data_IF_125387320032
#
_entry.id   IF_125387320032
#
_cell.length_a   1.000
_cell.length_b   1.000
_cell.length_c   1.000
_cell.angle_alpha   90.00
_cell.angle_beta   90.00
_cell.angle_gamma   90.00
#
_symmetry.space_group_name_H-M   'P 1'
#
loop_
_entity.id
_entity.type
_entity.pdbx_description
1 polymer ?
#
# COMPACT_ATOMS: atom_id res chain seq x y z
N UNK A 1 7.29 -13.56 14.08
CA UNK A 1 8.47 -14.27 13.63
C UNK A 1 7.82 -14.87 12.07
N UNK A 2 8.57 -14.33 11.18
CA UNK A 2 7.66 -14.52 9.66
C UNK A 2 8.72 -15.91 8.97
N UNK A 3 8.20 -16.98 9.16
CA UNK A 3 8.78 -17.75 8.63
C UNK A 3 7.72 -18.65 7.23
N UNK A 4 7.51 -18.22 6.59
CA UNK A 4 7.38 -19.06 5.23
C UNK A 4 7.55 -19.14 3.99
N UNK A 5 8.73 -20.19 4.32
CA UNK A 5 9.34 -20.56 3.56
C UNK A 5 8.98 -21.39 2.63
N UNK A 6 8.01 -21.35 1.98
CA UNK A 6 7.12 -22.54 1.08
C UNK A 6 7.86 -23.26 0.09
N UNK A 7 8.19 -24.67 0.04
CA UNK A 7 9.40 -25.69 -0.90
C UNK A 7 9.52 -25.11 -2.00
N UNK A 8 10.61 -24.13 -2.62
CA UNK A 8 10.41 -23.64 -3.69
C UNK A 8 11.66 -24.94 -4.22
N UNK A 9 11.09 -25.61 -5.20
CA UNK A 9 11.66 -27.15 -5.83
C UNK A 9 12.30 -25.94 -6.96
N UNK A 10 13.54 -25.68 -6.63
CA UNK A 10 14.63 -24.83 -7.70
C UNK A 10 15.25 -25.81 -8.64
N UNK A 11 14.95 -26.57 -9.59
CA UNK A 11 15.48 -27.23 -10.76
C UNK A 11 16.82 -26.23 -11.74
N UNK A 12 17.55 -26.94 -11.26
CA UNK A 12 18.94 -26.10 -11.97
C UNK A 12 19.64 -26.89 -12.79
N UNK A 13 19.65 -25.94 -14.03
CA UNK A 13 20.62 -26.76 -15.02
C UNK A 13 21.76 -25.98 -15.61
N UNK A 14 23.16 -26.45 -15.26
CA UNK A 14 24.38 -26.09 -15.11
C UNK A 14 24.65 -26.36 -17.09
N UNK A 15 25.59 -25.13 -17.45
CA UNK A 15 25.76 -25.52 -18.42
C UNK A 15 27.49 -24.30 -18.43
N UNK A 16 28.60 -25.56 -19.38
CA UNK A 16 29.52 -24.94 -19.20
C UNK A 16 29.75 -24.39 -21.03
N UNK A 17 30.18 -22.85 -20.78
CA UNK A 17 30.80 -22.43 -22.70
C UNK A 17 31.94 -22.50 -22.55
N UNK A 18 32.32 -23.35 -23.65
CA UNK A 18 34.22 -23.18 -23.88
C UNK A 18 34.27 -22.26 -25.18
N UNK A 19 33.53 -21.58 -25.60
CA UNK A 19 34.03 -20.09 -26.88
C UNK A 19 34.79 -19.39 -26.30
N UNK A 20 35.83 -19.77 -25.36
CA UNK A 20 36.80 -18.31 -25.28
C UNK A 20 38.20 -19.23 -25.79
N UNK A 21 38.66 -18.45 -26.38
CA UNK A 21 40.61 -18.96 -25.49
C UNK A 21 41.09 -18.98 -24.43
N UNK A 22 40.37 -18.32 -23.19
CA UNK A 22 40.84 -17.81 -22.06
C UNK A 22 40.51 -19.70 -21.45
N UNK A 23 41.95 -19.24 -20.57
CA UNK A 23 41.61 -20.66 -19.45
C UNK A 23 40.71 -20.18 -18.22
N UNK A 24 39.51 -19.23 -18.11
CA UNK A 24 38.34 -18.97 -17.76
C UNK A 24 37.31 -19.61 -18.41
N UNK A 25 36.78 -20.78 -18.31
CA UNK A 25 35.36 -20.82 -18.15
C UNK A 25 34.20 -21.19 -17.16
N UNK A 26 33.54 -20.10 -18.25
CA UNK A 26 32.47 -19.58 -17.56
C UNK A 26 30.73 -20.42 -17.39
N UNK A 27 30.56 -20.57 -16.34
CA UNK A 27 29.54 -21.41 -15.67
C UNK A 27 28.11 -20.47 -16.10
N UNK A 28 27.39 -20.87 -16.52
CA UNK A 28 26.11 -20.52 -16.61
C UNK A 28 24.90 -21.70 -15.41
N UNK A 29 24.07 -20.58 -14.85
CA UNK A 29 23.07 -21.38 -14.01
C UNK A 29 21.50 -20.69 -14.78
N UNK A 30 21.12 -21.59 -14.87
CA UNK A 30 19.74 -21.42 -15.49
C UNK A 30 18.93 -22.16 -13.97
N UNK A 31 17.97 -20.88 -13.53
CA UNK A 31 17.12 -21.26 -12.42
C UNK A 31 15.85 -20.99 -13.24
N UNK A 32 14.82 -22.31 -12.99
CA UNK A 32 13.40 -22.54 -13.89
C UNK A 32 12.70 -22.52 -12.58
N UNK A 33 12.50 -21.10 -12.17
CA UNK A 33 11.48 -20.96 -10.88
C UNK A 33 10.04 -21.07 -11.88
N UNK A 34 9.05 -22.48 -11.38
CA UNK A 34 7.92 -22.46 -11.44
C UNK A 34 6.91 -21.88 -10.41
N UNK A 35 6.90 -20.73 -10.77
CA UNK A 35 6.36 -19.42 -10.15
C UNK A 35 5.35 -18.93 -10.25
N UNK A 36 4.04 -20.17 -9.65
CA UNK A 36 2.60 -19.30 -8.94
C UNK A 36 3.27 -18.68 -7.89
N UNK A 37 3.20 -17.68 -7.96
CA UNK A 37 3.27 -16.80 -6.86
C UNK A 37 2.07 -17.01 -5.97
N UNK A 38 1.45 -17.22 -4.99
CA UNK A 38 -0.48 -17.26 -4.65
C UNK A 38 -0.05 -15.94 -4.48
N UNK A 39 -1.59 -15.46 -4.55
CA UNK A 39 -1.92 -14.19 -4.86
C UNK A 39 -1.42 -13.29 -3.47
N UNK A 40 -0.61 -12.16 -3.67
CA UNK A 40 0.05 -11.31 -2.77
C UNK A 40 -1.22 -10.74 -1.88
N UNK A 41 -1.46 -11.48 -0.63
CA UNK A 41 -2.72 -11.32 0.44
C UNK A 41 -2.01 -9.49 1.29
N UNK A 42 -2.82 -9.15 0.82
CA UNK A 42 -2.69 -7.74 2.05
C UNK A 42 -2.82 -7.68 3.43
N UNK A 43 -2.56 -7.51 4.57
CA UNK A 43 -2.45 -8.19 5.72
C UNK A 43 -3.03 -6.83 6.19
N UNK A 44 -4.14 -6.64 6.54
CA UNK A 44 -5.12 -5.45 7.42
C UNK A 44 -5.29 -6.05 9.10
N UNK A 45 -4.17 -5.07 9.92
CA UNK A 45 -4.35 -5.00 11.23
C UNK A 45 -4.91 -4.13 11.65
N UNK A 46 -6.29 -4.06 12.44
CA UNK A 46 -7.04 -3.77 13.59
C UNK A 46 -6.93 -3.91 14.91
N UNK A 47 -7.20 -2.98 15.83
CA UNK A 47 -6.34 -3.29 17.17
C UNK A 47 -7.58 -2.34 18.19
N UNK A 48 -8.26 -3.03 19.11
CA UNK A 48 -9.43 -2.86 19.69
C UNK A 48 -8.44 -1.97 21.29
N UNK A 49 -8.42 -0.45 21.28
CA UNK A 49 -7.96 -0.08 22.26
C UNK A 49 -8.14 -0.19 23.10
N UNK A 50 -9.89 0.20 23.58
CA UNK A 50 -10.43 -0.14 24.54
C UNK A 50 -9.97 -1.55 25.28
N UNK A 51 -9.97 -2.55 24.60
CA UNK A 51 -9.68 -3.90 25.12
C UNK A 51 -8.30 -3.87 25.18
N UNK A 52 -6.98 -3.32 24.55
CA UNK A 52 -6.03 -2.92 25.23
C UNK A 52 -5.45 -2.57 26.41
N UNK A 53 -6.33 -1.26 26.61
CA UNK A 53 -6.29 -0.42 27.51
C UNK A 53 -6.77 -1.15 28.58
N UNK A 54 -8.02 -1.77 28.45
CA UNK A 54 -8.10 -2.80 30.11
C UNK A 54 -7.16 -4.03 30.02
N UNK A 55 -6.69 -4.43 29.46
CA UNK A 55 -5.37 -5.51 29.40
C UNK A 55 -4.83 -4.75 30.43
N UNK A 56 -4.06 -3.73 29.82
CA UNK A 56 -2.75 -2.71 30.22
C UNK A 56 -3.18 -2.57 31.95
N UNK A 57 -4.18 -2.19 32.31
CA UNK A 57 -4.46 -1.53 33.51
C UNK A 57 -4.48 -2.32 34.46
N UNK A 58 -5.45 -4.15 34.15
CA UNK A 58 -5.23 -5.20 34.87
C UNK A 58 -3.76 -5.64 35.22
N UNK A 59 -3.29 -5.95 33.71
CA UNK A 59 -1.53 -6.39 34.29
C UNK A 59 -0.55 -5.70 34.92
N UNK A 60 -1.23 -4.09 35.28
CA UNK A 60 -0.06 -3.50 35.29
C UNK A 60 -0.29 -2.48 36.79
N UNK A 61 -0.37 -3.32 38.10
CA UNK A 61 -0.83 -2.06 38.97
C UNK A 61 -0.09 -1.54 39.42
N UNK A 62 -0.62 0.15 39.43
CA UNK A 62 0.25 1.48 39.46
C UNK A 62 0.86 0.93 40.68
N UNK A 63 2.70 1.11 40.54
CA UNK A 63 3.87 1.09 41.48
C UNK A 63 4.33 -0.42 41.86
N UNK A 64 4.65 -1.16 40.86
CA UNK A 64 5.79 -2.45 41.01
C UNK A 64 6.57 -2.33 41.81
N UNK A 65 6.67 -3.32 43.03
CA UNK A 65 8.22 -3.04 43.67
C UNK A 65 9.15 -3.91 42.77
N UNK A 66 9.96 -2.85 42.74
CA UNK A 66 11.46 -3.49 41.73
C UNK A 66 12.37 -4.42 42.21
N UNK A 67 12.50 -5.46 42.34
CA UNK A 67 13.58 -5.93 43.15
C UNK A 67 14.44 -6.46 41.94
N UNK A 68 14.39 -6.64 40.94
CA UNK A 68 15.34 -6.80 39.74
C UNK A 68 14.64 -6.04 38.73
N UNK A 69 16.04 -5.46 38.19
CA UNK A 69 15.36 -4.25 36.66
C UNK A 69 14.94 -4.84 35.42
N UNK A 70 15.93 -6.42 35.51
CA UNK A 70 15.86 -6.84 34.10
C UNK A 70 14.53 -7.55 33.79
N UNK A 71 14.05 -8.48 35.09
CA UNK A 71 12.45 -8.98 35.19
C UNK A 71 11.72 -8.25 34.98
N UNK A 72 11.64 -6.96 36.00
CA UNK A 72 10.94 -6.03 35.37
C UNK A 72 10.28 -5.32 34.24
N UNK A 73 11.68 -5.28 33.98
CA UNK A 73 11.32 -4.26 32.04
C UNK A 73 10.88 -5.75 31.44
N UNK A 74 11.27 -6.79 31.09
CA UNK A 74 11.05 -8.06 30.58
C UNK A 74 9.24 -8.12 30.68
N UNK A 75 8.81 -8.23 32.01
CA UNK A 75 7.23 -8.26 32.35
C UNK A 75 6.63 -7.26 32.06
N UNK A 76 6.89 -5.82 31.89
CA UNK A 76 6.53 -4.88 31.11
C UNK A 76 6.20 -5.28 29.76
N UNK A 77 6.73 -5.50 29.04
CA UNK A 77 7.45 -5.80 27.88
C UNK A 77 6.76 -6.46 27.19
N UNK A 78 6.41 -7.98 27.95
CA UNK A 78 5.56 -9.06 27.59
C UNK A 78 4.12 -8.82 27.74
N UNK A 79 3.61 -8.49 29.04
CA UNK A 79 2.58 -7.61 29.05
C UNK A 79 2.05 -6.48 28.29
N UNK A 80 2.65 -5.78 27.16
CA UNK A 80 2.40 -5.08 26.36
C UNK A 80 2.41 -5.43 24.93
N UNK A 81 3.37 -6.95 24.82
CA UNK A 81 3.41 -7.60 23.78
C UNK A 81 2.01 -8.65 23.65
N UNK A 82 2.05 -9.14 24.50
CA UNK A 82 1.02 -9.78 24.75
C UNK A 82 -0.53 -9.15 24.69
N UNK A 83 -0.83 -7.88 24.99
CA UNK A 83 -1.87 -7.07 24.97
C UNK A 83 -2.57 -6.53 23.52
N UNK A 84 -1.47 -6.43 23.01
CA UNK A 84 -0.99 -5.76 21.42
C UNK A 84 -1.96 -7.34 20.63
N UNK A 85 -1.44 -8.34 21.25
CA UNK A 85 -2.04 -9.62 20.02
C UNK A 85 -2.86 -9.94 20.59
N UNK A 86 -3.35 -9.95 22.02
CA UNK A 86 -4.59 -10.27 22.00
C UNK A 86 -5.67 -9.27 21.90
N UNK A 87 -5.54 -7.92 21.43
CA UNK A 87 -6.40 -6.83 21.11
C UNK A 87 -6.20 -6.22 19.44
N UNK A 88 -5.58 -6.57 18.73
CA UNK A 88 -5.35 -7.11 17.23
C UNK A 88 -5.89 -8.30 16.93
N UNK A 89 -7.07 -7.71 15.77
CA UNK A 89 -6.80 -8.70 14.79
C UNK A 89 -6.68 -8.61 13.69
N UNK A 90 -6.02 -9.86 12.96
CA UNK A 90 -5.14 -9.46 11.79
C UNK A 90 -6.08 -10.63 10.67
N UNK A 91 -6.90 -9.07 9.45
CA UNK A 91 -7.42 -9.93 8.52
C UNK A 91 -6.57 -9.79 6.96
N UNK A 92 -6.67 -10.62 6.54
CA UNK A 92 -6.23 -11.16 5.11
C UNK A 92 -7.16 -10.40 4.38
N UNK A 93 -6.70 -9.59 3.25
CA UNK A 93 -7.93 -8.97 2.13
C UNK A 93 -7.01 -9.11 0.72
N UNK A 94 -7.74 -10.09 0.17
CA UNK A 94 -7.44 -9.92 -1.46
C UNK A 94 -8.33 -8.37 -1.82
N UNK A 95 -7.47 -7.32 -1.56
CA UNK A 95 -7.91 -6.06 -2.65
C UNK A 95 -7.05 -6.71 -4.06
N UNK A 96 -7.88 -6.50 -4.80
CA UNK A 96 -7.43 -6.62 -6.17
C UNK A 96 -6.25 -5.39 -6.44
N UNK A 97 -5.31 -5.24 -5.69
CA UNK A 97 -4.29 -4.09 -6.36
C UNK A 97 -4.61 -4.21 -7.79
N UNK A 98 -5.48 -2.94 -8.19
CA UNK A 98 -5.65 -2.27 -9.20
C UNK A 98 -4.14 -1.87 -10.21
N UNK A 99 -3.70 -2.95 -10.54
CA UNK A 99 -2.12 -2.72 -10.98
C UNK A 99 -3.05 -2.53 -12.55
N UNK A 100 -2.25 -1.30 -12.81
CA UNK A 100 -2.53 -0.66 -14.25
C UNK A 100 -1.71 -1.53 -15.44
N UNK A 101 -2.73 -1.62 -16.33
CA UNK A 101 -2.16 -2.56 -17.40
C UNK A 101 -0.81 -2.50 -17.48
N UNK A 102 -0.67 -3.80 -18.30
CA UNK A 102 0.96 -3.70 -18.25
C UNK A 102 1.26 -2.71 -19.61
N UNK A 103 0.46 -2.43 -20.68
CA UNK A 103 1.05 -1.38 -21.68
C UNK A 103 1.19 0.02 -20.44
N UNK A 104 0.71 0.41 -20.04
CA UNK A 104 0.90 1.78 -19.57
C UNK A 104 2.05 1.56 -18.15
N UNK A 105 2.39 0.66 -17.49
CA UNK A 105 3.18 -0.13 -16.62
C UNK A 105 4.50 0.58 -17.47
N UNK A 106 4.66 -0.23 -18.61
CA UNK A 106 6.13 -0.13 -19.69
C UNK A 106 6.05 1.06 -20.21
N UNK A 107 5.03 2.02 -20.75
CA UNK A 107 5.23 3.79 -20.44
C UNK A 107 5.78 4.18 -19.80
N UNK A 108 5.27 4.17 -18.04
CA UNK A 108 5.81 4.43 -17.03
C UNK A 108 7.58 4.36 -16.89
N UNK A 109 7.74 2.66 -17.11
CA UNK A 109 9.20 2.46 -16.97
C UNK A 109 10.02 3.56 -18.22
N UNK A 110 9.26 3.14 -19.19
CA UNK A 110 10.19 4.09 -20.84
C UNK A 110 10.41 5.73 -19.99
N UNK A 111 9.39 6.01 -19.54
CA UNK A 111 9.44 7.79 -18.64
C UNK A 111 10.68 7.51 -17.86
N UNK A 112 10.67 6.80 -16.69
CA UNK A 112 11.60 6.91 -15.99
C UNK A 112 12.82 6.69 -16.08
N UNK A 113 13.12 5.78 -17.38
CA UNK A 113 14.35 5.68 -18.24
C UNK A 113 14.82 6.98 -18.49
N UNK A 114 13.98 7.56 -19.28
CA UNK A 114 14.52 9.02 -20.12
C UNK A 114 14.57 9.74 -19.24
N UNK A 115 13.77 9.71 -18.05
CA UNK A 115 13.91 10.64 -16.51
C UNK A 115 15.31 10.55 -16.44
N UNK A 116 15.66 9.47 -15.99
CA UNK A 116 17.13 8.95 -15.35
C UNK A 116 18.00 9.81 -16.54
N UNK A 117 17.86 9.21 -18.10
CA UNK A 117 18.88 9.98 -18.72
C UNK A 117 18.62 11.30 -18.85
N UNK A 118 18.00 12.10 -18.62
CA UNK A 118 18.02 13.60 -19.06
C UNK A 118 18.30 14.60 -17.48
N UNK A 119 18.53 13.88 -16.09
CA UNK A 119 18.95 14.07 -14.91
C UNK A 119 20.24 13.71 -15.12
N UNK A 120 20.50 12.87 -15.80
CA UNK A 120 22.38 12.63 -16.22
C UNK A 120 23.09 13.23 -16.90
N UNK A 121 22.25 13.92 -18.08
CA UNK A 121 23.39 13.83 -19.60
C UNK A 121 22.17 15.79 -19.64
N UNK A 122 20.77 16.06 -19.12
CA UNK A 122 20.78 17.57 -19.18
C UNK A 122 20.77 17.63 -20.83
N UNK A 123 20.48 16.63 -21.64
CA UNK A 123 20.03 16.58 -22.97
C UNK A 123 18.68 16.83 -23.01
N UNK A 124 18.29 18.18 -23.93
CA UNK A 124 16.91 18.43 -24.06
C UNK A 124 16.22 17.18 -24.93
N UNK A 125 16.51 16.84 -25.94
CA UNK A 125 15.66 15.35 -26.77
C UNK A 125 15.08 14.78 -25.61
N UNK A 126 15.95 14.24 -24.56
CA UNK A 126 15.47 13.56 -23.61
C UNK A 126 14.25 14.20 -22.34
N UNK A 127 14.46 15.56 -22.36
CA UNK A 127 13.35 16.13 -21.75
C UNK A 127 11.87 16.20 -22.53
N UNK A 128 11.61 16.31 -24.01
CA UNK A 128 11.04 15.87 -24.92
C UNK A 128 10.07 14.86 -24.44
N UNK A 129 11.12 13.77 -24.95
CA UNK A 129 10.34 12.27 -24.79
C UNK A 129 10.07 12.08 -23.32
N UNK A 130 10.40 12.57 -21.80
CA UNK A 130 9.49 12.43 -20.89
C UNK A 130 8.42 13.35 -21.14
N UNK A 131 8.29 13.86 -21.65
CA UNK A 131 6.51 15.31 -21.41
C UNK A 131 5.91 14.36 -22.67
N UNK A 132 6.53 14.17 -23.40
CA UNK A 132 5.71 13.28 -24.53
C UNK A 132 5.28 12.05 -23.98
N UNK A 133 5.88 11.35 -22.96
CA UNK A 133 5.54 10.00 -22.12
C UNK A 133 4.67 10.33 -21.34
N UNK A 134 5.00 11.26 -20.79
CA UNK A 134 3.76 12.03 -19.91
C UNK A 134 2.04 12.07 -20.21
N UNK A 135 2.47 12.99 -21.60
CA UNK A 135 0.64 12.71 -22.00
C UNK A 135 0.59 11.48 -22.58
N UNK A 136 0.84 10.69 -22.87
CA UNK A 136 0.34 9.49 -23.45
C UNK A 136 0.57 8.60 -22.19
N UNK A 137 0.87 8.64 -21.34
CA UNK A 137 0.59 7.78 -20.12
C UNK A 137 -0.44 8.23 -19.30
N UNK A 138 -0.84 9.53 -19.30
CA UNK A 138 -2.44 10.75 -19.50
C UNK A 138 -3.17 10.21 -19.90
N UNK A 139 -3.48 9.85 -20.92
CA UNK A 139 -4.38 9.74 -21.95
C UNK A 139 -4.94 8.17 -21.57
N UNK A 140 -3.96 7.04 -21.63
CA UNK A 140 -4.57 5.74 -21.51
C UNK A 140 -4.39 5.63 -20.28
N UNK A 141 -4.30 6.54 -19.28
CA UNK A 141 -5.06 6.25 -17.93
C UNK A 141 -6.45 6.71 -18.20
N UNK A 142 -6.41 7.28 -19.06
CA UNK A 142 -7.69 8.01 -18.93
C UNK A 142 -8.91 7.09 -19.78
N UNK A 143 -8.33 6.59 -20.69
CA UNK A 143 -9.14 5.76 -21.77
C UNK A 143 -9.42 4.55 -20.72
N UNK A 144 -8.71 4.13 -20.41
CA UNK A 144 -8.49 2.98 -19.14
C UNK A 144 -9.70 2.74 -18.29
N UNK A 145 -9.54 4.17 -17.61
CA UNK A 145 -10.52 4.29 -16.81
C UNK A 145 -11.92 4.29 -17.32
N UNK A 146 -12.18 5.07 -18.62
CA UNK A 146 -13.29 5.36 -18.89
C UNK A 146 -13.71 4.04 -19.60
N UNK A 147 -12.86 2.78 -20.02
CA UNK A 147 -12.94 2.19 -20.19
C UNK A 147 -14.10 0.62 -19.66
N UNK A 148 -12.89 0.96 -18.18
CA UNK A 148 -13.36 0.12 -17.00
C UNK A 148 -14.75 0.76 -16.31
N UNK A 149 -14.77 1.62 -16.65
CA UNK A 149 -16.40 2.63 -16.05
C UNK A 149 -17.48 2.37 -16.92
N UNK A 150 -17.31 2.10 -18.30
CA UNK A 150 -18.07 2.01 -19.41
C UNK A 150 -18.92 0.50 -19.33
N UNK A 151 -17.15 -0.47 -19.36
CA UNK A 151 -17.89 -2.01 -18.74
C UNK A 151 -18.54 -2.50 -17.58
N UNK A 152 -18.17 -1.38 -16.48
CA UNK A 152 -18.96 -1.75 -15.27
C UNK A 152 -20.44 -1.04 -15.43
N UNK A 153 -21.16 -0.44 -16.08
CA UNK A 153 -21.98 0.55 -16.52
C UNK A 153 -22.88 -0.50 -16.95
N UNK A 154 -22.15 -1.26 -17.99
CA UNK A 154 -23.25 -2.11 -18.94
C UNK A 154 -23.52 -3.68 -17.91
N UNK A 155 -22.43 -4.06 -16.65
CA UNK A 155 -23.25 -4.98 -15.49
C UNK A 155 -24.02 -4.67 -14.89
N UNK A 156 -24.73 -3.66 -14.78
CA UNK A 156 -25.60 -2.83 -14.16
C UNK A 156 -26.86 -3.55 -14.67
N UNK A 157 -28.03 -4.05 -13.77
CA UNK A 157 -29.28 -4.06 -14.05
C UNK A 157 -30.38 -3.70 -12.80
N UNK A 158 -31.46 -2.52 -13.34
CA UNK A 158 -32.57 -2.42 -12.71
C UNK A 158 -33.19 -3.82 -11.82
N UNK A 159 -33.13 -4.78 -12.08
CA UNK A 159 -33.90 -6.30 -11.17
C UNK A 159 -33.13 -6.65 -10.33
N UNK A 160 -31.88 -6.12 -10.03
CA UNK A 160 -30.62 -6.92 -8.95
C UNK A 160 -30.56 -5.62 -8.19
N UNK A 161 -30.88 -5.00 -8.05
CA UNK A 161 -30.64 -3.31 -7.46
C UNK A 161 -29.46 -2.84 -7.58
N UNK A 162 -28.40 -3.57 -8.22
CA UNK A 162 -27.36 -2.59 -9.10
C UNK A 162 -27.27 -1.24 -9.13
N UNK A 163 -28.49 -0.82 -10.12
CA UNK A 163 -28.24 0.26 -10.48
C UNK A 163 -28.93 1.42 -9.41
N UNK A 164 -29.84 0.71 -8.23
CA UNK A 164 -30.43 1.59 -7.20
C UNK A 164 -29.21 1.63 -6.67
N UNK A 165 -28.92 0.77 -5.86
CA UNK A 165 -27.44 0.40 -5.03
C UNK A 165 -26.42 1.54 -5.67
N UNK A 166 -25.90 1.84 -7.03
CA UNK A 166 -24.91 2.85 -7.34
C UNK A 166 -25.73 4.15 -7.28
N UNK A 167 -26.84 4.36 -7.72
CA UNK A 167 -27.53 5.45 -7.69
C UNK A 167 -27.34 6.20 -6.31
N UNK A 168 -27.57 5.75 -5.23
CA UNK A 168 -27.69 5.80 -3.84
C UNK A 168 -26.13 6.19 -3.46
N UNK A 169 -25.71 5.50 -3.87
CA UNK A 169 -23.87 6.04 -3.76
C UNK A 169 -23.57 7.38 -4.21
N UNK A 170 -23.96 7.34 -5.48
CA UNK A 170 -23.61 9.26 -5.79
C UNK A 170 -24.78 10.08 -5.03
N UNK A 171 -26.45 9.41 -4.90
CA UNK A 171 -27.11 10.73 -3.94
C UNK A 171 -26.84 10.84 -2.75
N UNK A 172 -25.59 10.52 -2.21
CA UNK A 172 -25.14 10.09 -0.64
C UNK A 172 -24.62 12.05 -0.47
N UNK A 173 -25.34 12.80 0.24
CA UNK A 173 -24.81 13.79 0.23
C UNK A 173 -23.58 14.24 1.52
N UNK A 174 -22.75 14.76 1.09
CA UNK A 174 -21.65 14.68 2.05
C UNK A 174 -21.93 15.96 3.15
N UNK A 175 -22.19 15.45 4.30
CA UNK A 175 -22.30 16.06 5.52
C UNK A 175 -21.36 17.54 5.81
N UNK A 176 -21.71 18.38 5.81
CA UNK A 176 -20.58 19.34 5.96
C UNK A 176 -19.84 19.35 7.03
N UNK A 177 -18.51 19.22 7.30
CA UNK A 177 -17.89 19.02 8.79
C UNK A 177 -18.28 20.05 9.55
N UNK A 178 -18.72 19.80 10.87
CA UNK A 178 -19.17 20.28 11.62
C UNK A 178 -18.55 21.78 12.15
N UNK A 179 -18.78 22.58 12.36
CA UNK A 179 -18.46 23.83 13.23
C UNK A 179 -17.28 23.83 14.25
N UNK A 180 -16.61 24.63 14.36
CA UNK A 180 -15.16 24.05 14.80
C UNK A 180 -14.92 25.21 16.03
N UNK A 181 -14.79 25.01 16.97
CA UNK A 181 -14.56 26.19 18.26
C UNK A 181 -13.32 27.04 17.65
N UNK A 182 -13.26 28.21 17.10
CA UNK A 182 -11.79 28.56 17.04
C UNK A 182 -12.01 30.01 18.25
N UNK A 183 -10.74 31.00 17.84
CA UNK A 183 -10.62 31.71 19.01
C UNK A 183 -11.77 33.18 18.69
N UNK A 184 -12.67 33.19 17.67
CA UNK A 184 -13.28 34.11 17.62
C UNK A 184 -15.09 33.56 17.70
N UNK A 185 -15.26 32.49 18.25
CA UNK A 185 -16.47 31.51 18.39
C UNK A 185 -16.01 30.43 17.54
N UNK A 186 -17.90 30.25 16.81
CA UNK A 186 -18.06 28.98 16.05
C UNK A 186 -17.07 28.98 14.79
N UNK A 187 -17.03 28.26 14.37
CA UNK A 187 -16.17 28.68 12.75
C UNK A 187 -17.38 27.51 11.86
N UNK A 188 -17.33 28.69 10.94
CA UNK A 188 -18.50 27.58 9.93
C UNK A 188 -18.12 27.58 8.66
N UNK A 189 -17.20 28.48 8.27
CA UNK A 189 -16.35 28.40 6.53
C UNK A 189 -15.40 27.59 7.01
N UNK A 190 -15.20 27.46 5.67
CA UNK A 190 -13.67 26.48 5.43
C UNK A 190 -12.51 27.65 5.82
N UNK A 191 -12.41 28.80 5.20
CA UNK A 191 -11.61 29.36 5.60
C UNK A 191 -11.46 29.99 7.54
N UNK A 192 -12.77 30.29 8.12
CA UNK A 192 -12.51 30.46 9.68
C UNK A 192 -12.21 28.87 10.27
N UNK A 193 -12.16 27.89 9.44
CA UNK A 193 -12.33 26.52 9.91
C UNK A 193 -10.32 26.49 10.24
N UNK A 194 -10.00 27.17 8.90
CA UNK A 194 -8.82 27.05 9.15
C UNK A 194 -7.85 27.56 9.56
N UNK A 195 -8.53 28.85 9.61
CA UNK A 195 -7.58 29.83 11.22
C UNK A 195 -7.83 29.18 12.57
N UNK A 196 -8.73 28.45 12.97
CA UNK A 196 -9.26 28.23 14.36
C UNK A 196 -7.94 26.70 14.36
N UNK A 197 -7.84 26.13 13.04
CA UNK A 197 -6.68 24.92 12.82
C UNK A 197 -4.89 25.59 13.33
N UNK A 198 -4.63 27.05 12.50
CA UNK A 198 -3.52 28.17 12.42
C UNK A 198 -3.41 28.44 14.24
N UNK A 199 -4.56 28.76 14.79
CA UNK A 199 -4.68 29.21 16.48
C UNK A 199 -3.97 28.07 17.48
N UNK A 200 -4.48 26.74 17.25
CA UNK A 200 -3.91 25.59 18.11
C UNK A 200 -2.94 24.93 17.94
N UNK A 201 -1.65 25.52 16.87
CA UNK A 201 -0.84 25.12 16.75
C UNK A 201 0.75 25.72 17.01
#
# INVERSE_FOLDING_TARGET
MCSRWCDVEIKRKVFTINELSSDHNPVIFDFITNNVLPPILRTLKSTNWTKFQEIIYHNNPGNPQIDDLDLAVQNVTSNVSNAISASTSTKLINTPHLRLPENIRELIRAKNRFRKLWNNTRYPPYKREVNALIRQIRSEIQDHKNRTWKNFLLTLNPEDNSLYNLHRKFSKRHTPFPPLNGPGGMAYSDFEKAEAFKDTL
#
